data_IF_824354670888
#
_entry.id   IF_824354670888
#
_cell.length_a   1.000
_cell.length_b   1.000
_cell.length_c   1.000
_cell.angle_alpha   90.00
_cell.angle_beta   90.00
_cell.angle_gamma   90.00
#
_symmetry.space_group_name_H-M   'P 1'
#
loop_
_entity.id
_entity.type
_entity.pdbx_description
1 polymer ?
#
# COMPACT_ATOMS: atom_id res chain seq x y z
N UNK A 1 16.65 -10.86 1.78
CA UNK A 1 17.71 -9.98 0.74
C UNK A 1 16.63 -10.42 -0.41
N UNK A 2 16.64 -8.94 -1.63
CA UNK A 2 16.60 -8.77 -3.04
C UNK A 2 15.21 -8.97 -3.25
N UNK A 3 14.06 -8.58 -3.00
CA UNK A 3 12.56 -8.87 -3.67
C UNK A 3 13.00 -8.36 -4.83
N UNK A 4 13.71 -7.51 -5.68
CA UNK A 4 14.10 -6.92 -6.93
C UNK A 4 15.57 -6.21 -6.71
N UNK A 5 16.72 -6.92 -5.68
CA UNK A 5 17.90 -6.13 -5.77
C UNK A 5 17.96 -4.79 -6.02
N UNK A 6 19.42 -4.13 -5.50
CA UNK A 6 19.40 -2.45 -5.80
C UNK A 6 20.52 -2.79 -7.35
N UNK A 7 19.94 -1.97 -8.05
CA UNK A 7 20.66 -1.64 -9.30
C UNK A 7 20.85 -0.29 -9.45
N UNK A 8 21.64 0.08 -10.54
CA UNK A 8 21.91 1.70 -10.89
C UNK A 8 20.70 2.05 -11.69
N UNK A 9 19.85 1.67 -11.99
CA UNK A 9 18.72 2.03 -12.59
C UNK A 9 17.42 1.22 -11.66
N UNK A 10 17.48 0.66 -10.70
CA UNK A 10 16.32 0.63 -9.47
C UNK A 10 17.25 0.60 -8.11
N UNK A 11 16.88 1.90 -7.28
CA UNK A 11 17.22 2.34 -6.13
C UNK A 11 16.17 1.85 -5.43
N UNK A 12 14.85 2.09 -5.22
CA UNK A 12 13.67 2.03 -4.95
C UNK A 12 12.84 1.54 -5.67
N UNK A 13 11.40 0.97 -4.66
CA UNK A 13 10.44 0.55 -5.69
C UNK A 13 9.46 1.76 -6.10
N UNK A 14 8.85 1.08 -7.22
CA UNK A 14 7.98 2.28 -7.78
C UNK A 14 6.39 2.48 -7.40
N UNK A 15 5.82 3.46 -7.74
CA UNK A 15 4.23 3.71 -6.94
C UNK A 15 3.63 2.17 -7.55
N UNK A 16 3.57 1.38 -8.36
CA UNK A 16 2.97 0.68 -9.04
C UNK A 16 3.21 -0.39 -8.34
N UNK A 17 4.22 -0.43 -7.06
CA UNK A 17 4.37 -1.67 -6.44
C UNK A 17 4.15 -1.48 -5.01
N UNK A 18 2.80 -1.49 -5.40
CA UNK A 18 1.68 -1.72 -3.95
C UNK A 18 2.07 -2.10 -2.93
N UNK A 19 2.66 -3.78 -2.84
CA UNK A 19 2.10 -5.04 -1.88
C UNK A 19 3.58 -4.14 -0.79
N UNK A 20 4.37 -3.24 -1.65
CA UNK A 20 5.41 -3.16 -0.59
C UNK A 20 5.20 -1.95 0.53
N UNK A 21 4.22 -0.99 0.20
CA UNK A 21 3.15 -0.40 1.32
C UNK A 21 2.62 -1.48 2.59
N UNK A 22 2.10 -2.16 2.31
CA UNK A 22 1.50 -3.36 3.08
C UNK A 22 2.30 -3.74 4.24
N UNK A 23 3.71 -3.73 3.54
CA UNK A 23 4.86 -3.99 4.29
C UNK A 23 5.48 -3.13 5.07
N UNK A 24 5.44 -1.97 4.60
CA UNK A 24 5.73 -0.52 5.37
C UNK A 24 4.89 -0.39 6.74
N UNK A 25 3.17 -0.27 6.05
CA UNK A 25 2.63 0.04 7.16
C UNK A 25 2.27 -1.37 8.30
N UNK A 26 2.89 -2.20 7.82
CA UNK A 26 2.56 -3.56 8.78
C UNK A 26 3.88 -3.06 10.15
N UNK A 27 5.69 -3.13 9.63
CA UNK A 27 6.78 -2.37 10.21
C UNK A 27 6.31 -1.42 11.32
N UNK A 28 5.37 0.03 10.52
CA UNK A 28 5.61 1.37 11.49
C UNK A 28 4.29 0.93 12.18
N UNK A 29 3.26 0.02 11.96
CA UNK A 29 2.43 -0.10 13.22
C UNK A 29 2.82 -0.98 14.35
N UNK A 30 3.44 -1.65 13.76
CA UNK A 30 4.40 -2.94 14.88
C UNK A 30 5.50 -1.93 15.82
N UNK A 31 5.59 -0.74 15.46
CA UNK A 31 6.80 -0.28 15.86
C UNK A 31 6.54 1.02 16.89
N UNK A 32 4.70 1.56 16.33
CA UNK A 32 4.08 2.32 17.14
C UNK A 32 3.82 1.88 18.47
N UNK A 33 3.06 0.27 18.10
CA UNK A 33 2.87 -0.52 19.10
C UNK A 33 4.09 -0.50 20.34
N UNK A 34 5.31 -0.92 19.96
CA UNK A 34 6.41 -1.00 20.67
C UNK A 34 7.11 0.38 21.32
N UNK A 35 6.49 1.18 20.95
CA UNK A 35 6.61 2.62 21.33
C UNK A 35 5.93 3.14 22.38
N UNK A 36 4.75 2.14 22.42
CA UNK A 36 3.53 2.95 23.18
C UNK A 36 2.72 4.20 22.81
N UNK A 37 2.68 4.82 21.44
CA UNK A 37 2.27 5.76 20.92
C UNK A 37 1.22 5.79 19.99
N UNK A 38 1.07 3.70 19.51
CA UNK A 38 -0.24 3.77 19.45
C UNK A 38 -1.50 3.56 19.96
N UNK A 39 -2.65 3.88 19.74
CA UNK A 39 -3.63 3.46 20.81
C UNK A 39 -4.30 1.90 20.61
N UNK A 40 -4.42 1.80 19.41
CA UNK A 40 -4.80 0.71 18.99
C UNK A 40 -3.52 -0.46 19.13
N UNK A 41 -3.79 -1.83 19.48
CA UNK A 41 -2.79 -2.75 19.56
C UNK A 41 -3.18 -3.77 18.90
N UNK A 42 -2.88 -3.92 17.33
CA UNK A 42 -3.22 -5.25 16.72
C UNK A 42 -2.04 -5.56 16.28
N UNK A 43 -2.26 -7.44 16.28
CA UNK A 43 -1.08 -7.95 16.15
C UNK A 43 -0.84 -7.68 14.25
N UNK A 44 0.44 -8.43 14.30
CA UNK A 44 1.16 -8.38 13.14
C UNK A 44 0.18 -8.83 11.53
N UNK A 45 -0.13 -10.05 12.13
CA UNK A 45 -1.97 -10.47 11.13
C UNK A 45 -2.67 -9.60 10.89
N UNK A 46 -2.97 -8.79 12.07
CA UNK A 46 -4.35 -8.08 12.11
C UNK A 46 -4.22 -6.50 10.86
N UNK A 47 -2.52 -6.25 11.32
CA UNK A 47 -2.16 -5.06 10.41
C UNK A 47 -2.08 -5.41 8.90
N UNK A 48 -1.60 -6.74 9.22
CA UNK A 48 -1.34 -7.14 7.48
C UNK A 48 -2.31 -7.33 6.76
N UNK A 49 -3.61 -8.19 7.20
CA UNK A 49 -5.11 -8.07 6.58
C UNK A 49 -5.22 -6.82 6.55
N UNK A 50 -5.41 -5.93 7.58
CA UNK A 50 -6.39 -4.86 7.35
C UNK A 50 -5.68 -3.70 6.25
N UNK A 51 -4.33 -3.81 5.73
CA UNK A 51 -3.42 -2.67 5.19
C UNK A 51 -3.62 -3.21 3.60
N UNK A 52 -3.73 -4.33 3.74
CA UNK A 52 -3.94 -5.16 2.23
C UNK A 52 -5.42 -5.13 1.77
N UNK A 53 -6.47 -5.30 2.75
CA UNK A 53 -7.81 -4.93 2.38
C UNK A 53 -8.14 -3.26 1.95
N UNK A 54 -7.49 -2.32 2.82
CA UNK A 54 -7.79 -1.17 2.27
C UNK A 54 -6.95 -0.61 1.34
N UNK A 55 -5.75 -1.02 0.60
CA UNK A 55 -5.32 -0.82 -0.58
C UNK A 55 -5.86 -1.10 -1.69
N UNK A 56 -5.85 -2.61 -1.61
CA UNK A 56 -6.73 -3.50 -2.70
C UNK A 56 -8.27 -2.94 -2.88
N UNK A 57 -9.11 -2.65 -1.67
CA UNK A 57 -10.00 -2.13 -1.96
C UNK A 57 -10.02 -0.43 -2.88
N UNK A 58 -9.58 0.17 -2.86
CA UNK A 58 -9.24 1.45 -2.54
C UNK A 58 -8.50 1.45 -4.08
N UNK A 59 -7.73 0.59 -4.77
CA UNK A 59 -6.89 0.58 -5.99
C UNK A 59 -8.85 0.12 -7.04
N UNK A 60 -8.99 -1.11 -6.29
CA UNK A 60 -10.34 -1.98 -6.91
C UNK A 60 -11.78 -0.79 -7.53
N UNK A 61 -11.79 0.12 -6.70
CA UNK A 61 -13.08 1.37 -6.49
C UNK A 61 -12.58 2.27 -7.23
N UNK A 62 -11.46 3.27 -7.08
CA UNK A 62 -10.66 3.90 -8.39
C UNK A 62 -11.01 3.07 -9.90
N UNK A 63 -10.43 2.13 -10.20
CA UNK A 63 -10.47 1.03 -11.23
C UNK A 63 -11.64 1.05 -11.74
N UNK A 64 -12.83 0.84 -11.09
CA UNK A 64 -13.80 0.67 -11.14
C UNK A 64 -14.97 1.72 -11.67
N UNK A 65 -14.81 2.42 -11.16
CA UNK A 65 -15.27 4.24 -11.54
C UNK A 65 -14.48 4.77 -12.44
N UNK A 66 -13.54 4.89 -12.83
CA UNK A 66 -12.81 4.55 -13.86
C UNK A 66 -13.34 4.17 -15.39
N UNK A 67 -13.64 2.48 -15.27
CA UNK A 67 -13.95 1.83 -16.22
C UNK A 67 -15.56 2.19 -16.43
N UNK A 68 -16.84 2.67 -15.14
CA UNK A 68 -18.03 3.13 -15.18
C UNK A 68 -18.26 4.55 -15.83
N UNK A 69 -17.31 5.08 -16.31
CA UNK A 69 -17.24 6.40 -16.71
C UNK A 69 -17.84 7.28 -15.85
N UNK A 70 -17.59 6.94 -14.67
CA UNK A 70 -17.82 8.07 -13.20
C UNK A 70 -16.77 9.12 -12.97
N UNK A 71 -15.48 8.48 -13.43
CA UNK A 71 -14.11 9.56 -13.48
C UNK A 71 -14.16 9.27 -14.79
N UNK A 72 -13.97 10.84 -15.65
CA UNK A 72 -13.83 10.85 -17.21
C UNK A 72 -12.49 10.56 -17.29
N UNK A 73 -12.34 9.77 -18.68
CA UNK A 73 -11.12 9.44 -19.08
C UNK A 73 -10.00 11.26 -19.48
N UNK A 74 -9.12 10.87 -19.01
CA UNK A 74 -8.02 12.18 -19.39
C UNK A 74 -8.42 12.89 -20.88
N UNK A 75 -8.78 14.16 -20.86
CA UNK A 75 -9.22 15.02 -22.24
C UNK A 75 -8.04 14.57 -23.29
N UNK A 76 -8.79 14.46 -24.47
CA UNK A 76 -7.36 14.61 -25.67
C UNK A 76 -6.23 15.95 -25.73
N UNK A 77 -5.35 16.50 -25.47
CA UNK A 77 -4.88 17.82 -25.21
C UNK A 77 -4.45 18.20 -26.94
#
# INVERSE_FOLDING_TARGET
AEDRGISEDYIIPTMGEWEVFIREAVVVGMKAIEQGVAREKLSRDELTKRAEKMIKEAREATALLMKSGLIPPVPEG
#
